data_IF_962044108149
#
_entry.id   IF_962044108149
#
_cell.length_a   1.000
_cell.length_b   1.000
_cell.length_c   1.000
_cell.angle_alpha   90.00
_cell.angle_beta   90.00
_cell.angle_gamma   90.00
#
_symmetry.space_group_name_H-M   'P 1'
#
loop_
_entity.id
_entity.type
_entity.pdbx_description
1 polymer ?
#
# COMPACT_ATOMS: atom_id res chain seq x y z
N UNK A 1 14.12 -10.30 53.14
CA UNK A 1 15.02 -9.80 51.81
C UNK A 1 15.51 -11.15 50.64
N UNK A 2 15.59 -12.29 51.28
CA UNK A 2 16.47 -13.36 50.78
C UNK A 2 15.82 -13.69 50.10
N UNK A 3 14.50 -13.72 49.45
CA UNK A 3 13.41 -14.72 48.34
C UNK A 3 13.72 -13.85 46.91
N UNK A 4 14.13 -12.62 47.19
CA UNK A 4 14.36 -12.16 45.64
C UNK A 4 15.75 -12.40 44.79
N UNK A 5 16.81 -12.41 45.82
CA UNK A 5 17.89 -12.95 45.50
C UNK A 5 17.84 -14.76 44.82
N UNK A 6 17.37 -16.02 45.66
CA UNK A 6 17.04 -16.75 44.81
C UNK A 6 16.23 -16.46 42.98
N UNK A 7 15.34 -16.26 43.07
CA UNK A 7 14.45 -15.75 41.88
C UNK A 7 15.33 -15.24 41.11
N UNK A 8 16.22 -14.54 41.27
CA UNK A 8 16.98 -13.37 40.40
C UNK A 8 18.04 -14.57 39.45
N UNK A 9 18.62 -15.70 40.21
CA UNK A 9 20.11 -16.53 40.42
C UNK A 9 19.00 -17.27 39.19
N UNK A 10 17.89 -18.06 39.18
CA UNK A 10 17.15 -18.43 38.30
C UNK A 10 17.01 -17.95 37.01
N UNK A 11 16.56 -16.79 37.22
CA UNK A 11 16.41 -15.95 35.93
C UNK A 11 18.15 -16.07 34.84
N UNK A 12 18.97 -15.46 36.15
CA UNK A 12 20.71 -15.49 35.79
C UNK A 12 21.13 -16.42 34.57
N UNK A 13 20.94 -17.70 35.10
CA UNK A 13 21.27 -18.93 35.03
C UNK A 13 20.54 -19.14 33.40
N UNK A 14 18.89 -19.21 33.63
CA UNK A 14 18.43 -18.87 32.15
C UNK A 14 18.98 -18.28 31.22
N UNK A 15 19.34 -17.22 31.14
CA UNK A 15 20.11 -16.42 30.80
C UNK A 15 21.27 -16.91 29.97
N UNK A 16 22.06 -16.89 30.92
CA UNK A 16 23.17 -17.66 30.65
C UNK A 16 23.24 -18.93 29.75
N UNK A 17 22.36 -19.73 29.80
CA UNK A 17 21.66 -20.95 29.24
C UNK A 17 21.71 -20.26 27.68
N UNK A 18 20.43 -19.46 27.65
CA UNK A 18 20.45 -19.04 26.30
C UNK A 18 21.29 -18.15 25.79
N UNK A 19 22.03 -17.93 26.60
CA UNK A 19 23.95 -17.40 25.61
C UNK A 19 24.28 -18.13 25.56
N UNK A 20 24.53 -19.10 25.82
CA UNK A 20 25.32 -20.62 25.57
C UNK A 20 24.80 -21.50 24.44
N UNK A 21 23.80 -21.35 24.10
CA UNK A 21 22.67 -21.98 23.14
C UNK A 21 23.59 -20.94 21.75
N UNK A 22 22.80 -19.59 21.69
CA UNK A 22 23.49 -19.00 20.69
C UNK A 22 24.78 -18.61 20.07
N UNK A 23 25.74 -18.37 21.04
CA UNK A 23 27.09 -18.90 20.98
C UNK A 23 27.61 -20.25 20.43
N UNK A 24 27.15 -21.48 20.97
CA UNK A 24 26.99 -23.10 20.03
C UNK A 24 26.81 -22.76 19.08
N UNK A 25 25.24 -22.40 18.62
CA UNK A 25 24.62 -22.22 17.09
C UNK A 25 25.76 -21.71 16.31
N UNK A 26 26.56 -20.00 16.55
CA UNK A 26 27.13 -19.58 16.25
C UNK A 26 28.35 -20.20 15.65
N UNK A 27 28.82 -21.25 16.60
CA UNK A 27 29.97 -22.00 16.81
C UNK A 27 29.79 -23.15 15.50
N UNK A 28 28.67 -23.66 15.59
CA UNK A 28 28.55 -24.92 14.21
C UNK A 28 27.99 -24.12 12.98
N UNK A 29 27.83 -22.43 12.93
CA UNK A 29 27.98 -21.78 11.76
C UNK A 29 28.66 -21.70 11.00
N UNK A 30 29.64 -21.12 11.92
CA UNK A 30 31.45 -20.90 11.82
C UNK A 30 32.33 -21.85 11.57
N UNK A 31 32.27 -22.78 11.70
CA UNK A 31 33.17 -23.88 11.71
C UNK A 31 34.06 -24.48 12.03
N UNK A 32 33.89 -23.49 13.31
CA UNK A 32 35.02 -24.23 14.58
C UNK A 32 34.24 -24.75 15.71
N UNK A 33 34.79 -25.73 15.21
CA UNK A 33 34.67 -27.59 16.19
C UNK A 33 35.69 -26.80 17.33
N UNK A 34 35.46 -26.40 18.26
CA UNK A 34 36.89 -26.14 19.35
C UNK A 34 36.80 -27.13 20.06
N UNK A 35 37.88 -28.55 19.95
CA UNK A 35 38.58 -28.80 20.85
C UNK A 35 38.58 -28.15 22.41
N UNK A 36 37.53 -28.93 23.36
CA UNK A 36 37.87 -28.96 24.71
C UNK A 36 38.61 -28.97 24.81
N UNK A 37 39.48 -28.46 25.90
CA UNK A 37 41.00 -29.27 26.70
C UNK A 37 42.30 -29.00 26.03
N UNK A 38 43.15 -28.23 25.77
CA UNK A 38 44.62 -27.98 25.58
C UNK A 38 45.07 -26.65 25.60
N UNK A 39 46.12 -26.40 26.62
CA UNK A 39 46.78 -25.63 27.00
C UNK A 39 47.99 -25.10 25.36
N UNK A 40 48.19 -23.97 24.73
CA UNK A 40 49.12 -24.02 24.03
C UNK A 40 50.25 -23.97 24.47
N UNK A 41 51.30 -25.09 24.62
CA UNK A 41 52.87 -25.02 24.46
C UNK A 41 53.78 -24.54 23.77
N UNK A 42 54.18 -23.71 23.89
CA UNK A 42 56.33 -23.91 23.89
C UNK A 42 56.35 -24.04 22.32
N UNK A 43 56.81 -22.52 21.58
CA UNK A 43 58.01 -22.88 20.70
C UNK A 43 59.12 -23.60 21.31
N UNK A 44 59.76 -24.63 20.05
CA UNK A 44 61.01 -25.28 19.72
C UNK A 44 61.50 -25.19 18.52
N UNK A 45 62.62 -23.94 18.78
CA UNK A 45 63.86 -23.94 17.09
C UNK A 45 64.81 -25.32 17.85
N UNK A 46 65.06 -26.08 17.08
CA UNK A 46 66.18 -26.96 16.95
C UNK A 46 67.18 -26.82 15.89
N UNK A 47 68.56 -26.29 15.75
CA UNK A 47 69.18 -26.70 14.98
C UNK A 47 69.98 -27.20 15.21
N UNK A 48 70.84 -27.78 13.96
CA UNK A 48 72.07 -29.03 13.52
C UNK A 48 71.77 -30.39 13.34
N UNK A 49 72.49 -30.57 12.33
CA UNK A 49 73.31 -30.85 11.06
C UNK A 49 73.83 -31.83 10.83
N UNK A 50 74.16 -32.12 9.01
CA UNK A 50 74.76 -33.64 8.60
C UNK A 50 74.10 -34.19 7.73
N UNK A 51 73.83 -33.73 6.22
CA UNK A 51 74.05 -35.01 5.41
C UNK A 51 73.97 -33.98 3.99
N UNK A 52 74.70 -34.65 2.80
CA UNK A 52 74.73 -33.45 1.75
C UNK A 52 73.67 -32.91 1.07
N UNK A 53 73.62 -31.80 1.55
CA UNK A 53 72.61 -30.99 0.81
C UNK A 53 72.36 -31.49 -0.86
N UNK A 54 71.49 -32.44 -1.73
CA UNK A 54 71.09 -31.91 -3.01
C UNK A 54 70.59 -30.97 -2.78
N UNK A 55 71.53 -29.78 -3.45
CA UNK A 55 70.43 -28.45 -3.22
C UNK A 55 69.51 -28.25 -4.59
N UNK A 56 68.73 -28.25 -3.91
CA UNK A 56 67.29 -28.33 -4.97
C UNK A 56 67.38 -28.19 -5.88
N UNK A 57 67.28 -28.60 -7.38
CA UNK A 57 67.24 -28.33 -8.57
C UNK A 57 67.26 -27.02 -8.88
N UNK A 58 68.12 -26.07 -9.98
CA UNK A 58 67.84 -24.88 -10.15
C UNK A 58 66.73 -24.75 -10.97
N UNK A 59 65.63 -24.30 -10.67
CA UNK A 59 64.57 -23.64 -11.46
C UNK A 59 64.97 -22.50 -11.41
N UNK A 60 64.85 -22.39 -13.07
CA UNK A 60 64.90 -20.59 -13.57
C UNK A 60 63.42 -19.91 -14.02
N UNK A 61 63.15 -19.06 -13.03
CA UNK A 61 61.61 -18.46 -13.24
C UNK A 61 61.32 -17.01 -14.12
N UNK A 62 62.62 -16.49 -14.15
CA UNK A 62 62.70 -15.13 -14.23
C UNK A 62 63.98 -14.73 -15.72
N UNK A 63 65.03 -15.79 -15.35
CA UNK A 63 65.65 -15.43 -16.44
C UNK A 63 65.88 -16.65 -17.39
N UNK A 64 66.52 -16.30 -18.82
CA UNK A 64 66.84 -17.58 -19.66
C UNK A 64 68.03 -17.75 -20.16
N UNK A 65 68.55 -18.76 -19.69
CA UNK A 65 70.13 -19.41 -20.06
C UNK A 65 70.19 -19.75 -21.07
N UNK A 66 71.62 -19.17 -21.98
CA UNK A 66 72.49 -19.59 -22.93
C UNK A 66 72.27 -21.17 -23.11
N UNK A 67 72.70 -21.95 -21.92
CA UNK A 67 73.02 -23.46 -22.16
C UNK A 67 71.67 -23.98 -22.17
N UNK A 68 72.06 -25.04 -23.50
CA UNK A 68 71.05 -26.05 -23.81
C UNK A 68 70.27 -27.05 -22.54
N UNK A 69 71.42 -27.25 -21.34
CA UNK A 69 71.32 -28.11 -20.19
C UNK A 69 70.07 -27.02 -19.04
N UNK A 70 70.14 -25.75 -19.11
CA UNK A 70 69.95 -25.11 -17.93
C UNK A 70 68.57 -24.66 -18.74
N UNK A 71 68.13 -24.44 -20.06
CA UNK A 71 66.97 -24.19 -20.22
C UNK A 71 65.90 -25.41 -20.80
N UNK A 72 66.35 -26.74 -20.58
CA UNK A 72 65.54 -27.88 -20.07
C UNK A 72 65.00 -27.66 -18.37
N UNK A 73 65.43 -26.52 -17.71
CA UNK A 73 64.93 -26.25 -16.07
C UNK A 73 64.28 -25.35 -15.53
N UNK A 74 64.22 -24.62 -16.78
CA UNK A 74 62.83 -23.76 -16.98
C UNK A 74 61.47 -23.76 -16.75
N UNK A 75 61.38 -23.30 -15.64
CA UNK A 75 59.81 -23.94 -15.40
C UNK A 75 58.98 -22.62 -16.08
N UNK A 76 57.72 -23.52 -16.70
CA UNK A 76 57.05 -22.29 -17.85
C UNK A 76 55.79 -21.53 -17.32
N UNK A 77 55.82 -20.59 -17.59
CA UNK A 77 55.16 -19.19 -16.87
C UNK A 77 53.85 -19.46 -16.84
N UNK A 78 52.90 -19.52 -15.74
CA UNK A 78 51.63 -19.96 -15.44
C UNK A 78 50.86 -18.54 -16.55
N UNK A 79 50.20 -19.10 -17.08
CA UNK A 79 49.07 -18.18 -18.29
C UNK A 79 47.73 -18.25 -16.78
N UNK A 80 47.21 -16.74 -17.27
CA UNK A 80 46.42 -16.48 -15.90
C UNK A 80 45.40 -17.15 -16.58
N UNK A 81 44.84 -17.85 -15.13
CA UNK A 81 43.33 -18.72 -15.71
C UNK A 81 42.18 -17.71 -16.32
N UNK A 82 41.12 -18.28 -16.90
CA UNK A 82 40.44 -17.45 -17.87
C UNK A 82 39.67 -16.58 -16.61
N UNK A 83 39.56 -15.36 -16.73
CA UNK A 83 38.98 -14.41 -15.97
C UNK A 83 37.62 -14.13 -16.44
N UNK A 84 36.69 -15.18 -17.41
CA UNK A 84 35.55 -15.36 -17.80
C UNK A 84 34.65 -15.76 -17.06
N UNK A 85 35.20 -17.04 -16.08
CA UNK A 85 34.56 -17.38 -14.43
C UNK A 85 34.66 -16.32 -13.39
N UNK A 86 35.37 -15.83 -13.21
CA UNK A 86 35.58 -14.90 -12.11
C UNK A 86 34.77 -13.82 -12.53
N UNK A 87 34.99 -13.48 -13.53
CA UNK A 87 33.66 -12.22 -13.85
C UNK A 87 32.06 -12.74 -13.85
N UNK A 88 31.72 -13.76 -14.30
CA UNK A 88 30.36 -14.46 -13.95
C UNK A 88 30.35 -14.20 -12.82
N UNK A 89 31.16 -14.90 -11.70
CA UNK A 89 30.87 -15.35 -10.71
C UNK A 89 30.96 -13.54 -9.84
N UNK A 90 31.33 -12.59 -10.10
CA UNK A 90 31.11 -11.04 -9.60
C UNK A 90 30.32 -10.81 -10.09
N UNK A 91 29.50 -10.95 -11.22
CA UNK A 91 28.54 -10.51 -12.49
C UNK A 91 26.69 -11.13 -11.83
N UNK A 92 27.07 -12.57 -10.85
CA UNK A 92 25.87 -13.19 -10.49
C UNK A 92 26.18 -12.56 -9.11
N UNK A 93 27.36 -12.41 -8.15
CA UNK A 93 27.12 -11.80 -6.63
C UNK A 93 26.92 -10.37 -6.72
N UNK A 94 26.94 -9.61 -7.85
CA UNK A 94 26.39 -8.24 -8.06
C UNK A 94 25.51 -7.97 -8.44
N UNK A 95 24.19 -9.50 -8.50
CA UNK A 95 22.84 -8.96 -8.67
C UNK A 95 21.89 -9.30 -7.56
N UNK A 96 21.97 -8.30 -6.54
CA UNK A 96 21.47 -7.91 -5.23
C UNK A 96 19.86 -8.80 -5.67
N UNK A 97 19.73 -10.03 -4.64
CA UNK A 97 18.67 -10.49 -4.81
C UNK A 97 17.75 -9.52 -3.82
N UNK A 98 16.65 -8.79 -4.77
CA UNK A 98 15.68 -7.94 -3.70
C UNK A 98 14.78 -8.38 -3.00
N UNK A 99 15.17 -8.38 -1.96
CA UNK A 99 15.21 -9.35 0.18
C UNK A 99 14.67 -7.72 0.48
N UNK A 100 13.72 -6.74 0.08
CA UNK A 100 12.90 -6.19 0.95
C UNK A 100 11.92 -5.58 0.31
N UNK A 101 11.09 -5.69 -0.11
CA UNK A 101 9.50 -5.01 -0.51
C UNK A 101 9.98 -3.41 0.38
N UNK A 102 9.72 -2.70 -0.70
CA UNK A 102 9.62 -1.55 -0.14
C UNK A 102 9.08 -0.89 0.58
N UNK A 103 9.44 -0.81 2.22
CA UNK A 103 9.07 -0.05 3.00
C UNK A 103 8.56 1.50 2.44
N UNK A 104 7.28 1.83 2.49
CA UNK A 104 6.59 2.55 1.80
C UNK A 104 6.96 4.06 2.96
N UNK A 105 7.87 4.53 2.43
CA UNK A 105 8.33 5.94 3.09
C UNK A 105 7.39 7.17 3.61
N UNK A 106 6.53 6.91 2.93
CA UNK A 106 5.44 7.43 2.95
C UNK A 106 4.78 7.36 4.63
N UNK A 107 5.23 5.82 5.27
CA UNK A 107 4.20 5.60 6.46
C UNK A 107 5.76 6.02 7.74
N UNK A 108 7.24 5.76 7.31
CA UNK A 108 7.94 6.08 7.79
C UNK A 108 8.28 7.66 7.88
N UNK A 109 7.96 8.86 7.61
CA UNK A 109 7.60 9.91 7.81
C UNK A 109 7.10 10.15 9.02
N UNK A 110 7.83 11.34 9.57
CA UNK A 110 7.00 11.73 11.22
C UNK A 110 5.38 12.15 10.80
N UNK A 111 4.48 11.47 11.28
CA UNK A 111 3.04 11.81 11.00
C UNK A 111 2.10 12.99 12.24
N UNK A 112 1.97 14.05 11.29
CA UNK A 112 0.84 14.72 12.35
C UNK A 112 0.78 14.86 13.68
N UNK A 113 1.02 15.31 14.20
CA UNK A 113 0.84 15.72 15.91
C UNK A 113 -0.21 15.22 16.21
N UNK A 114 -1.30 15.39 15.61
CA UNK A 114 -2.78 15.06 15.67
C UNK A 114 -3.76 13.50 15.26
N UNK A 115 -2.63 12.86 14.63
CA UNK A 115 -2.51 11.87 14.31
C UNK A 115 -3.09 10.16 15.27
N UNK A 116 -2.33 10.93 16.15
CA UNK A 116 -3.02 9.74 17.81
C UNK A 116 -3.89 10.23 18.28
N UNK A 117 -4.40 11.43 18.38
CA UNK A 117 -5.90 11.85 19.23
C UNK A 117 -6.54 11.67 18.19
N UNK A 118 -7.00 11.84 16.77
CA UNK A 118 -7.66 10.91 15.89
C UNK A 118 -7.94 9.83 15.98
N UNK A 119 -7.27 9.25 15.87
CA UNK A 119 -7.50 7.66 15.92
C UNK A 119 -8.19 7.26 17.69
N UNK A 120 -7.55 7.81 18.33
CA UNK A 120 -7.94 7.58 19.89
C UNK A 120 -9.03 8.22 20.27
N UNK A 121 -9.56 9.12 19.71
CA UNK A 121 -10.85 10.12 19.34
C UNK A 121 -12.31 9.31 19.26
N UNK A 122 -11.29 8.70 17.54
CA UNK A 122 -12.91 8.52 17.00
C UNK A 122 -12.95 7.43 16.97
N UNK A 123 -12.84 6.27 18.20
CA UNK A 123 -13.49 4.85 18.86
C UNK A 123 -14.06 5.55 19.80
N UNK A 124 -14.13 6.26 21.14
CA UNK A 124 -14.57 6.77 21.38
C UNK A 124 -16.03 8.00 20.98
N UNK A 125 -15.63 8.68 19.96
CA UNK A 125 -16.79 9.18 19.12
C UNK A 125 -17.60 8.24 18.35
N UNK A 126 -17.32 7.34 17.74
CA UNK A 126 -18.02 6.19 17.31
C UNK A 126 -18.65 5.34 17.98
N UNK A 127 -17.98 5.05 19.60
CA UNK A 127 -19.24 4.75 20.52
C UNK A 127 -20.53 5.37 21.23
N UNK A 128 -20.36 6.95 20.95
CA UNK A 128 -20.59 7.62 21.63
C UNK A 128 -22.07 8.60 20.51
N UNK A 129 -21.51 8.60 19.52
CA UNK A 129 -22.46 8.67 17.92
C UNK A 129 -23.53 7.33 18.26
N UNK A 130 -23.00 6.21 18.12
CA UNK A 130 -23.73 5.03 17.97
C UNK A 130 -24.74 5.10 19.51
N UNK A 131 -24.56 5.92 20.35
CA UNK A 131 -25.42 5.64 21.20
C UNK A 131 -26.68 6.98 21.55
N UNK A 132 -25.83 8.03 20.97
CA UNK A 132 -26.54 9.26 20.57
C UNK A 132 -27.70 8.72 19.80
N UNK A 133 -27.39 8.52 18.68
CA UNK A 133 -28.27 8.05 17.65
C UNK A 133 -29.42 6.98 18.13
N UNK A 134 -29.26 5.96 18.99
CA UNK A 134 -30.18 5.59 19.72
C UNK A 134 -31.34 5.59 20.26
N UNK A 135 -30.47 7.24 21.27
CA UNK A 135 -31.60 8.33 22.19
C UNK A 135 -31.95 9.15 21.54
N UNK A 136 -31.59 9.50 20.09
CA UNK A 136 -32.53 10.30 19.56
C UNK A 136 -33.56 9.38 18.91
N UNK A 137 -33.10 8.14 18.07
CA UNK A 137 -34.22 7.55 17.91
C UNK A 137 -35.83 7.22 18.91
N UNK A 138 -35.02 6.91 19.86
CA UNK A 138 -35.85 6.63 21.10
C UNK A 138 -36.60 7.72 21.16
N UNK A 139 -36.37 9.18 21.58
CA UNK A 139 -36.92 10.22 21.73
C UNK A 139 -37.80 10.44 20.85
N UNK A 140 -37.35 10.07 19.32
CA UNK A 140 -38.47 10.23 18.22
C UNK A 140 -39.64 8.82 18.24
N UNK A 141 -39.31 7.98 18.47
CA UNK A 141 -40.64 7.06 18.53
C UNK A 141 -41.21 7.59 19.68
N UNK A 142 -41.21 7.49 20.86
CA UNK A 142 -42.06 8.09 22.02
C UNK A 142 -42.49 9.62 21.43
N UNK A 143 -42.25 10.40 21.10
CA UNK A 143 -42.86 11.60 20.39
C UNK A 143 -43.99 10.96 19.18
N UNK A 144 -43.53 9.92 18.10
CA UNK A 144 -44.28 9.85 17.19
C UNK A 144 -45.32 8.80 17.86
N UNK A 145 -45.47 8.46 19.04
CA UNK A 145 -46.92 7.17 19.67
C UNK A 145 -47.23 8.08 20.55
N UNK A 146 -46.79 9.21 21.46
CA UNK A 146 -47.57 10.07 22.24
C UNK A 146 -48.32 10.71 21.78
N UNK A 147 -49.25 11.54 22.46
CA UNK A 147 -50.93 12.19 22.12
C UNK A 147 -50.45 13.61 21.31
N UNK A 148 -48.98 14.30 21.13
CA UNK A 148 -48.90 15.07 19.62
C UNK A 148 -48.39 14.44 18.18
N UNK A 149 -48.32 13.12 17.86
CA UNK A 149 -48.40 12.75 16.86
C UNK A 149 -49.23 13.45 15.66
N UNK A 150 -48.33 14.33 15.15
CA UNK A 150 -48.48 15.32 14.24
C UNK A 150 -48.27 14.42 13.27
N UNK A 151 -49.32 14.20 12.11
CA UNK A 151 -48.92 13.05 10.99
C UNK A 151 -47.89 13.65 10.23
N UNK A 152 -46.83 13.11 9.98
CA UNK A 152 -46.47 13.38 8.72
C UNK A 152 -46.71 13.30 7.66
N UNK A 153 -46.30 15.05 7.26
CA UNK A 153 -47.19 15.34 5.55
C UNK A 153 -46.72 14.43 5.09
N UNK A 154 -47.23 13.73 3.66
CA UNK A 154 -46.36 12.75 2.60
C UNK A 154 -45.12 13.52 2.18
N UNK A 155 -44.12 13.07 2.43
CA UNK A 155 -42.93 13.20 1.74
C UNK A 155 -43.32 12.34 0.17
N UNK A 156 -43.63 13.40 -0.55
CA UNK A 156 -43.75 12.74 -1.96
C UNK A 156 -44.42 13.69 -2.81
N UNK A 157 -44.47 13.91 -4.45
CA UNK A 157 -45.08 14.80 -5.21
C UNK A 157 -46.73 14.38 -4.64
N UNK A 158 -47.33 15.39 -4.99
CA UNK A 158 -48.90 15.24 -4.85
C UNK A 158 -49.14 13.73 -6.29
N UNK A 159 -49.56 12.76 -6.14
CA UNK A 159 -49.73 11.23 -6.80
C UNK A 159 -51.06 12.33 -7.95
N UNK A 160 -50.18 12.96 -9.16
CA UNK A 160 -51.24 13.23 -10.27
C UNK A 160 -51.82 12.15 -11.00
N UNK A 161 -52.57 11.57 -10.61
CA UNK A 161 -53.30 11.25 -11.54
C UNK A 161 -53.77 11.45 -13.04
N UNK A 162 -52.43 10.23 -14.03
CA UNK A 162 -52.33 10.91 -15.60
C UNK A 162 -53.99 10.80 -15.98
N UNK A 163 -54.45 9.98 -15.71
CA UNK A 163 -56.14 10.12 -16.03
C UNK A 163 -56.89 11.13 -16.24
N UNK A 164 -56.66 12.40 -14.85
CA UNK A 164 -57.17 13.40 -14.19
C UNK A 164 -56.78 14.67 -15.00
N UNK A 165 -57.62 15.06 -15.93
CA UNK A 165 -57.05 16.54 -16.68
C UNK A 165 -56.39 17.51 -15.49
N UNK A 166 -55.25 18.08 -15.70
CA UNK A 166 -54.41 18.97 -15.16
C UNK A 166 -55.35 20.41 -15.35
N UNK A 167 -55.96 21.06 -13.84
CA UNK A 167 -56.34 22.62 -15.11
C UNK A 167 -55.16 23.60 -14.67
N UNK A 168 -54.79 24.19 -16.13
CA UNK A 168 -54.30 25.33 -16.07
C UNK A 168 -54.81 26.53 -16.22
N UNK A 169 -54.28 27.29 -15.51
CA UNK A 169 -54.70 28.48 -15.54
C UNK A 169 -53.43 29.24 -16.19
N UNK A 170 -53.88 29.97 -17.36
CA UNK A 170 -53.18 30.83 -18.36
C UNK A 170 -53.89 32.58 -17.94
N UNK A 171 -52.86 33.14 -18.76
CA UNK A 171 -53.36 35.05 -19.25
C UNK A 171 -52.51 34.94 -20.40
N UNK A 172 -52.78 35.67 -21.69
CA UNK A 172 -52.65 35.75 -22.79
C UNK A 172 -52.79 37.30 -23.19
N UNK A 173 -51.41 37.05 -23.58
CA UNK A 173 -50.98 39.12 -24.16
C UNK A 173 -51.12 39.21 -25.75
N UNK A 174 -51.22 40.14 -26.17
CA UNK A 174 -50.60 40.96 -27.56
C UNK A 174 -49.70 40.52 -27.74
N UNK A 175 -49.33 39.93 -28.69
CA UNK A 175 -47.67 40.11 -29.58
C UNK A 175 -47.14 40.82 -30.28
N UNK A 176 -46.18 41.46 -30.92
CA UNK A 176 -45.92 42.51 -31.72
C UNK A 176 -46.16 41.64 -33.19
N UNK A 177 -46.29 40.33 -33.70
CA UNK A 177 -46.17 39.83 -34.70
C UNK A 177 -47.52 38.98 -35.44
N UNK A 178 -47.79 39.62 -37.05
CA UNK A 178 -48.92 39.31 -37.24
C UNK A 178 -49.00 37.93 -37.35
N UNK A 179 -50.48 37.44 -36.90
CA UNK A 179 -50.87 36.34 -36.85
C UNK A 179 -50.60 35.15 -38.37
N UNK A 180 -50.44 35.56 -39.54
CA UNK A 180 -50.22 35.19 -40.53
C UNK A 180 -48.78 34.81 -40.57
N UNK A 181 -48.19 35.54 -40.13
CA UNK A 181 -46.65 35.36 -40.45
C UNK A 181 -45.80 35.12 -39.37
N UNK A 182 -46.27 34.24 -38.23
CA UNK A 182 -45.69 33.27 -37.12
C UNK A 182 -46.43 32.26 -37.00
N UNK A 183 -45.52 31.05 -36.85
CA UNK A 183 -46.19 29.85 -36.69
C UNK A 183 -46.25 29.15 -35.13
N UNK A 184 -44.97 29.51 -34.50
CA UNK A 184 -44.87 29.82 -33.54
C UNK A 184 -44.77 30.80 -32.63
N UNK A 185 -46.15 30.76 -31.26
CA UNK A 185 -46.03 32.29 -30.71
C UNK A 185 -45.06 32.44 -29.51
N UNK A 186 -44.37 31.55 -29.03
CA UNK A 186 -42.85 31.91 -28.49
C UNK A 186 -42.14 32.26 -28.49
N UNK A 187 -41.89 32.62 -30.17
CA UNK A 187 -40.85 33.34 -30.74
C UNK A 187 -40.97 34.85 -31.17
N UNK A 188 -42.32 36.02 -30.70
CA UNK A 188 -42.20 36.70 -30.91
C UNK A 188 -42.59 37.04 -29.06
N UNK A 189 -41.72 38.66 -29.27
CA UNK A 189 -42.33 39.40 -28.01
C UNK A 189 -43.27 40.29 -27.82
N UNK A 190 -43.44 40.35 -26.81
CA UNK A 190 -44.98 40.79 -26.27
C UNK A 190 -45.08 42.77 -26.48
N UNK A 191 -46.11 43.06 -26.65
CA UNK A 191 -46.55 44.14 -27.05
C UNK A 191 -46.63 45.25 -25.84
N UNK A 192 -45.46 46.21 -25.73
CA UNK A 192 -45.63 46.60 -24.30
C UNK A 192 -46.67 47.89 -23.51
N UNK A 193 -47.68 47.83 -24.70
CA UNK A 193 -49.35 48.24 -24.38
C UNK A 193 -50.42 47.25 -24.79
N UNK A 194 -50.13 45.93 -25.09
CA UNK A 194 -51.03 45.27 -25.76
C UNK A 194 -51.82 44.58 -24.76
N UNK A 195 -53.27 44.25 -24.88
CA UNK A 195 -54.46 44.27 -24.35
C UNK A 195 -53.77 42.44 -23.98
N UNK A 196 -54.07 42.19 -22.46
CA UNK A 196 -54.11 41.25 -21.72
C UNK A 196 -55.53 40.46 -20.92
N UNK A 197 -55.79 39.19 -22.36
CA UNK A 197 -57.24 38.73 -21.66
C UNK A 197 -57.00 37.94 -20.10
N UNK A 198 -57.72 37.74 -19.55
CA UNK A 198 -57.74 37.37 -18.38
C UNK A 198 -58.37 35.88 -17.93
N UNK A 199 -57.80 34.87 -17.28
CA UNK A 199 -57.63 33.96 -16.77
C UNK A 199 -58.62 32.99 -17.85
N UNK A 200 -57.76 31.88 -18.72
CA UNK A 200 -58.65 30.70 -19.08
C UNK A 200 -58.15 29.74 -18.18
N UNK A 201 -59.07 28.57 -18.11
CA UNK A 201 -59.28 27.10 -17.50
C UNK A 201 -59.38 26.32 -18.40
N UNK A 202 -58.09 25.93 -18.58
CA UNK A 202 -58.50 24.65 -19.82
C UNK A 202 -58.01 23.23 -19.19
N UNK A 203 -58.00 22.37 -19.44
CA UNK A 203 -57.81 20.65 -19.47
C UNK A 203 -57.03 20.03 -19.64
N UNK A 204 -55.39 19.96 -19.84
CA UNK A 204 -54.53 19.41 -20.25
C UNK A 204 -54.79 17.99 -19.60
N UNK A 205 -54.76 17.35 -20.57
CA UNK A 205 -53.86 15.61 -20.16
C UNK A 205 -52.61 15.65 -20.10
N UNK A 206 -51.95 14.97 -19.72
CA UNK A 206 -50.35 14.16 -19.15
C UNK A 206 -50.14 13.83 -20.83
N UNK A 207 -49.36 13.68 -21.88
CA UNK A 207 -48.65 12.96 -22.70
C UNK A 207 -47.77 11.89 -22.15
N UNK A 208 -48.83 10.49 -22.54
CA UNK A 208 -48.05 9.44 -22.22
C UNK A 208 -46.00 9.73 -22.42
N UNK A 209 -45.58 8.84 -21.48
CA UNK A 209 -44.08 9.03 -21.61
C UNK A 209 -43.84 7.80 -22.51
N UNK A 210 -43.43 8.05 -23.39
CA UNK A 210 -42.67 6.99 -24.59
C UNK A 210 -41.32 6.65 -24.18
N UNK A 211 -41.25 5.32 -23.25
CA UNK A 211 -40.48 4.62 -23.18
C UNK A 211 -39.71 4.39 -24.27
N UNK A 212 -38.43 5.20 -25.17
CA UNK A 212 -37.61 5.23 -25.89
C UNK A 212 -37.27 3.70 -26.05
N UNK A 213 -37.62 2.61 -26.86
CA UNK A 213 -37.58 1.39 -26.92
C UNK A 213 -36.28 1.00 -27.51
N UNK A 214 -35.11 0.81 -26.42
CA UNK A 214 -33.47 -0.06 -27.19
C UNK A 214 -34.23 -0.93 -28.75
N UNK A 215 -33.22 0.39 -29.55
CA UNK A 215 -33.40 -1.05 -30.93
C UNK A 215 -32.45 -2.06 -31.10
N UNK A 216 -32.80 -3.00 -30.91
CA UNK A 216 -31.66 -4.40 -31.15
C UNK A 216 -30.71 -4.11 -32.16
N UNK A 217 -29.52 -4.17 -32.14
CA UNK A 217 -28.61 -3.94 -32.90
C UNK A 217 -28.13 -5.24 -34.07
N UNK A 218 -28.54 -4.87 -35.07
CA UNK A 218 -28.59 -5.62 -36.38
C UNK A 218 -26.89 -6.02 -36.54
N UNK A 219 -26.84 -7.43 -36.42
CA UNK A 219 -25.24 -7.91 -37.26
C UNK A 219 -25.44 -8.24 -38.59
#
# INVERSE_FOLDING_TARGET
MAAAAAGALGRLEEEALRRKERLNALREKTGRKAKEESEPKGKHRKEEEGEPERHRELKLRNYVPQDEELKKRKVPQARPASVEERVKDQLEAAKPEPIIEEVDLANLAPRKPDWDLKRDVAKKLDKLEKRTQRAIAELIRERLTGPDAVPRPPCGPPQVDPSKPIPVTFTVQETVCRKSDNPVPDRCDFKKKGVRLPLGTERARSAPVWESGSVPGSG
#
